data_IF_385546318468
#
_entry.id   IF_385546318468
#
_cell.length_a   1.000
_cell.length_b   1.000
_cell.length_c   1.000
_cell.angle_alpha   90.00
_cell.angle_beta   90.00
_cell.angle_gamma   90.00
#
_symmetry.space_group_name_H-M   'P 1'
#
loop_
_entity.id
_entity.type
_entity.pdbx_description
1 polymer ?
#
# COMPACT_ATOMS: atom_id res chain seq x y z
N UNK A 1 24.67 2.90 -17.42
CA UNK A 1 26.04 2.00 -18.02
C UNK A 1 24.80 0.86 -17.61
N UNK A 2 24.65 0.45 -16.43
CA UNK A 2 23.59 -0.88 -15.44
C UNK A 2 22.73 -0.94 -16.67
N UNK A 3 21.47 -0.06 -17.09
CA UNK A 3 20.03 -0.15 -17.97
C UNK A 3 20.82 -1.11 -19.11
N UNK A 4 22.15 -0.35 -19.76
CA UNK A 4 22.26 -0.73 -21.26
C UNK A 4 23.36 -2.03 -21.27
N UNK A 5 24.01 -2.35 -19.84
CA UNK A 5 24.17 -3.88 -19.72
C UNK A 5 22.96 -4.50 -19.72
N UNK A 6 22.42 -5.07 -18.62
CA UNK A 6 20.96 -5.29 -18.69
C UNK A 6 20.09 -5.71 -19.39
N UNK A 7 19.96 -4.50 -20.54
CA UNK A 7 19.15 -4.57 -21.76
C UNK A 7 20.28 -5.17 -22.89
N UNK A 8 21.15 -5.50 -22.53
CA UNK A 8 22.47 -6.73 -23.46
C UNK A 8 22.46 -8.20 -23.35
N UNK A 9 22.38 -7.82 -22.10
CA UNK A 9 22.21 -9.11 -21.41
C UNK A 9 21.01 -9.65 -21.64
N UNK A 10 19.73 -9.14 -21.58
CA UNK A 10 18.70 -9.93 -22.17
C UNK A 10 18.25 -9.83 -23.34
N UNK A 11 18.95 -9.61 -24.36
CA UNK A 11 18.73 -9.49 -26.14
C UNK A 11 17.94 -8.61 -26.35
N UNK A 12 17.60 -7.71 -25.49
CA UNK A 12 16.49 -6.36 -25.56
C UNK A 12 17.06 -4.96 -26.06
N UNK A 13 15.79 -4.42 -27.12
CA UNK A 13 16.29 -2.95 -27.09
C UNK A 13 15.92 -2.31 -26.09
N UNK A 14 16.64 -1.02 -25.25
CA UNK A 14 16.18 -0.10 -24.39
C UNK A 14 14.60 0.60 -25.18
N UNK A 15 13.78 0.53 -24.21
CA UNK A 15 12.30 1.85 -24.43
C UNK A 15 13.04 2.68 -23.42
N UNK A 16 13.59 3.92 -24.30
CA UNK A 16 13.56 5.24 -23.74
C UNK A 16 12.36 6.05 -23.29
N UNK A 17 11.26 5.82 -24.06
CA UNK A 17 9.84 6.56 -23.70
C UNK A 17 9.47 6.32 -21.86
N UNK A 18 9.50 4.75 -21.99
CA UNK A 18 9.46 4.12 -20.52
C UNK A 18 10.63 4.65 -19.83
N UNK A 19 11.93 4.65 -19.62
CA UNK A 19 12.92 5.09 -18.73
C UNK A 19 12.33 6.23 -18.71
N UNK A 20 11.87 7.27 -19.52
CA UNK A 20 11.87 8.90 -19.52
C UNK A 20 10.14 8.91 -18.10
N UNK A 21 9.39 8.19 -18.06
CA UNK A 21 8.36 7.85 -17.22
C UNK A 21 8.14 7.61 -15.97
N UNK A 22 9.63 7.24 -15.93
CA UNK A 22 10.29 6.68 -14.75
C UNK A 22 11.55 7.95 -14.10
N UNK A 23 11.47 9.31 -14.55
CA UNK A 23 12.69 10.19 -14.64
C UNK A 23 14.38 9.59 -14.50
N UNK A 24 14.27 8.82 -15.05
CA UNK A 24 15.80 7.58 -15.17
C UNK A 24 16.58 8.53 -15.69
N UNK A 25 16.63 9.74 -16.62
CA UNK A 25 17.08 10.02 -17.13
C UNK A 25 18.18 11.71 -16.43
N UNK A 26 17.13 11.86 -14.91
CA UNK A 26 17.72 12.50 -14.17
C UNK A 26 19.10 12.08 -12.95
N UNK A 27 19.23 10.88 -13.20
CA UNK A 27 19.78 9.98 -12.58
C UNK A 27 21.00 9.55 -13.16
N UNK A 28 20.75 9.75 -14.53
CA UNK A 28 21.89 8.52 -15.79
C UNK A 28 23.00 9.20 -15.51
N UNK A 29 23.34 10.45 -14.84
CA UNK A 29 25.18 10.42 -14.88
C UNK A 29 25.61 10.05 -13.46
N UNK A 30 24.49 9.58 -12.43
CA UNK A 30 25.03 9.40 -11.15
C UNK A 30 25.46 7.96 -10.54
N UNK A 31 26.14 7.67 -10.06
CA UNK A 31 27.04 6.28 -9.52
C UNK A 31 25.65 5.55 -8.43
N UNK A 32 25.49 4.63 -8.45
CA UNK A 32 24.37 3.51 -7.82
C UNK A 32 24.54 4.01 -6.37
N UNK A 33 25.44 4.42 -5.98
CA UNK A 33 25.70 4.52 -4.39
C UNK A 33 25.20 6.22 -4.06
N UNK A 34 25.34 6.70 -4.84
CA UNK A 34 25.02 8.21 -4.60
C UNK A 34 23.54 8.58 -5.01
N UNK A 35 22.57 7.59 -5.22
CA UNK A 35 21.06 7.33 -5.22
C UNK A 35 20.62 7.70 -3.95
N UNK A 36 19.19 8.27 -3.80
CA UNK A 36 18.54 8.21 -2.72
C UNK A 36 18.00 7.28 -3.11
N UNK A 37 16.83 6.59 -1.92
CA UNK A 37 16.10 5.48 -1.48
C UNK A 37 15.42 4.73 -2.62
N UNK A 38 14.75 6.76 -3.09
CA UNK A 38 13.44 6.56 -4.15
C UNK A 38 14.02 6.54 -5.50
N UNK A 39 15.03 7.16 -6.09
CA UNK A 39 15.93 6.95 -6.91
C UNK A 39 16.29 5.62 -7.42
N UNK A 40 16.73 4.48 -5.90
CA UNK A 40 17.04 3.40 -6.42
C UNK A 40 15.96 2.58 -7.00
N UNK A 41 14.72 3.09 -6.23
CA UNK A 41 13.47 2.18 -6.69
C UNK A 41 12.76 2.29 -7.80
N UNK A 42 13.13 3.60 -8.59
CA UNK A 42 12.89 3.67 -9.83
C UNK A 42 14.04 3.64 -10.76
N UNK A 43 14.95 3.21 -10.40
CA UNK A 43 15.83 2.25 -11.30
C UNK A 43 15.65 0.93 -11.27
N UNK A 44 15.52 0.34 -10.38
CA UNK A 44 14.86 -1.32 -10.04
C UNK A 44 13.85 -1.45 -10.85
N UNK A 45 12.84 -1.12 -10.77
CA UNK A 45 11.34 -0.39 -11.64
C UNK A 45 11.54 -0.59 -13.11
N UNK A 46 12.28 0.35 -13.14
CA UNK A 46 12.78 0.13 -14.72
C UNK A 46 13.76 -1.00 -15.13
N UNK A 47 14.81 -1.50 -14.56
CA UNK A 47 15.35 -2.68 -14.86
C UNK A 47 14.54 -3.81 -14.81
N UNK A 48 13.54 -3.95 -13.87
CA UNK A 48 12.35 -5.35 -13.78
C UNK A 48 11.66 -4.96 -15.39
N UNK A 49 11.22 -3.81 -15.89
CA UNK A 49 10.64 -3.29 -17.00
C UNK A 49 11.43 -3.55 -18.58
N UNK A 50 12.63 -3.19 -18.14
CA UNK A 50 13.52 -3.95 -19.46
C UNK A 50 12.99 -5.22 -20.27
N UNK A 51 12.78 -5.03 -21.39
CA UNK A 51 11.80 -6.26 -22.57
C UNK A 51 10.77 -6.09 -22.32
N UNK A 52 9.92 -5.23 -21.74
CA UNK A 52 8.19 -5.25 -22.09
C UNK A 52 7.75 -5.93 -21.53
N UNK A 53 8.05 -6.67 -20.11
CA UNK A 53 7.25 -7.64 -19.97
C UNK A 53 5.74 -7.71 -18.96
N UNK A 54 5.24 -9.07 -19.46
CA UNK A 54 3.72 -8.74 -19.09
C UNK A 54 3.56 -8.97 -17.67
N UNK A 55 4.16 -9.80 -17.23
CA UNK A 55 4.38 -10.02 -15.32
C UNK A 55 5.50 -9.65 -15.18
N UNK A 56 5.30 -8.29 -13.54
CA UNK A 56 6.03 -7.61 -12.96
C UNK A 56 6.25 -8.28 -11.54
N UNK A 57 7.21 -8.45 -10.84
CA UNK A 57 7.20 -9.04 -9.19
C UNK A 57 7.74 -7.87 -8.26
N UNK A 58 7.01 -7.26 -7.63
CA UNK A 58 7.54 -5.97 -6.67
C UNK A 58 7.58 -6.75 -5.62
N UNK A 59 8.77 -6.79 -4.88
CA UNK A 59 9.00 -7.02 -3.51
C UNK A 59 9.19 -5.81 -2.42
N UNK A 60 8.24 -5.61 -1.61
CA UNK A 60 8.44 -4.68 -0.80
C UNK A 60 8.73 -3.25 -1.69
N UNK A 61 8.28 -2.38 -2.47
CA UNK A 61 8.59 -1.90 -2.75
C UNK A 61 8.62 -0.09 -2.84
N UNK A 62 8.20 0.18 -1.63
CA UNK A 62 7.78 1.39 -1.11
C UNK A 62 8.43 1.23 0.03
N UNK A 63 9.22 0.25 0.74
CA UNK A 63 10.03 0.12 1.90
C UNK A 63 11.34 1.44 1.94
N UNK A 64 11.11 2.06 2.51
CA UNK A 64 12.17 3.17 3.04
C UNK A 64 11.98 4.49 2.29
N UNK A 65 10.71 4.46 1.44
CA UNK A 65 10.59 5.67 0.77
C UNK A 65 9.80 6.57 1.72
N UNK A 66 10.02 7.84 1.44
CA UNK A 66 9.04 9.11 2.30
C UNK A 66 7.65 9.18 1.29
N UNK A 67 6.54 9.79 1.66
CA UNK A 67 5.39 10.33 1.65
C UNK A 67 5.29 10.59 -0.07
N UNK A 68 6.08 11.34 -0.65
CA UNK A 68 6.48 12.02 -2.15
C UNK A 68 6.82 10.60 -2.73
N UNK A 69 8.10 9.86 -2.62
CA UNK A 69 8.28 8.62 -3.73
C UNK A 69 7.61 7.57 -3.72
N UNK A 70 6.82 7.21 -2.08
CA UNK A 70 5.70 5.88 -1.97
C UNK A 70 4.47 6.63 -2.92
N UNK A 71 4.05 7.97 -3.06
CA UNK A 71 2.69 8.24 -4.12
C UNK A 71 3.35 8.12 -5.91
N UNK A 72 4.47 8.56 -5.91
CA UNK A 72 5.34 8.41 -6.95
C UNK A 72 5.11 7.24 -7.27
N UNK A 73 5.32 6.39 -6.57
CA UNK A 73 5.92 4.64 -6.94
C UNK A 73 4.61 4.28 -7.27
N UNK A 74 3.30 4.57 -6.56
CA UNK A 74 1.76 3.75 -6.90
C UNK A 74 1.29 4.83 -8.07
N UNK A 75 1.71 6.11 -8.48
CA UNK A 75 1.12 6.36 -9.77
C UNK A 75 1.76 5.74 -11.02
N UNK A 76 3.27 5.07 -11.29
CA UNK A 76 3.95 4.48 -11.97
C UNK A 76 3.25 3.01 -11.87
N UNK A 77 2.82 2.54 -10.61
CA UNK A 77 2.62 1.25 -10.79
C UNK A 77 0.92 1.31 -11.17
N UNK A 78 0.18 2.40 -10.94
CA UNK A 78 -1.07 2.61 -11.60
C UNK A 78 -1.05 2.42 -13.43
N UNK A 79 -0.38 3.16 -13.44
CA UNK A 79 -0.01 3.28 -15.11
C UNK A 79 0.47 2.10 -15.87
N UNK A 80 1.67 1.25 -15.43
CA UNK A 80 1.78 -0.09 -15.75
C UNK A 80 0.70 -0.91 -15.83
N UNK A 81 -0.50 -0.75 -14.55
CA UNK A 81 -1.79 -1.63 -14.88
C UNK A 81 -2.58 -1.16 -15.51
N UNK A 82 -2.82 0.11 -15.93
CA UNK A 82 -3.25 0.65 -17.10
C UNK A 82 -3.05 0.39 -18.98
N UNK A 83 -1.34 0.22 -18.79
CA UNK A 83 -1.25 -0.70 -20.14
C UNK A 83 -1.50 -2.09 -19.84
N UNK A 84 -1.82 -3.28 -19.06
CA UNK A 84 -2.44 -4.12 -19.17
C UNK A 84 -1.25 -5.04 -18.89
N UNK A 85 -0.40 -4.76 -18.05
CA UNK A 85 0.89 -5.20 -17.01
C UNK A 85 0.09 -5.61 -15.94
N UNK A 86 0.17 -7.33 -15.82
CA UNK A 86 0.48 -7.91 -14.04
C UNK A 86 1.45 -7.61 -13.65
N UNK A 87 0.96 -7.31 -12.35
CA UNK A 87 1.86 -6.69 -11.02
C UNK A 87 1.36 -7.61 -9.72
N UNK A 88 2.32 -8.53 -9.49
CA UNK A 88 2.26 -9.03 -8.34
C UNK A 88 3.31 -8.56 -7.08
N UNK A 89 2.27 -8.27 -6.04
CA UNK A 89 3.15 -7.33 -4.88
C UNK A 89 2.92 -8.14 -4.11
N UNK A 90 4.41 -7.94 -3.17
CA UNK A 90 4.59 -8.35 -1.76
C UNK A 90 4.46 -7.10 -1.10
N UNK A 91 4.01 -6.74 0.01
CA UNK A 91 3.58 -6.05 0.54
C UNK A 91 3.33 -6.77 2.11
N UNK A 92 3.71 -5.75 3.65
CA UNK A 92 2.95 -5.70 4.74
C UNK A 92 2.46 -5.09 4.75
N UNK A 93 1.95 -3.74 4.21
CA UNK A 93 0.91 -2.70 4.43
C UNK A 93 0.63 -3.17 3.66
N UNK A 94 -1.03 -2.93 4.57
CA UNK A 94 -2.18 -3.41 3.99
C UNK A 94 -2.33 -2.08 3.24
N UNK A 95 -2.26 -0.67 3.64
CA UNK A 95 -3.13 0.30 3.16
C UNK A 95 -2.33 0.37 1.39
N UNK A 96 -1.23 -0.18 1.28
CA UNK A 96 -0.54 0.06 0.06
C UNK A 96 -1.58 -1.27 -0.70
N UNK A 97 -2.03 -2.19 -0.48
CA UNK A 97 -2.55 -3.26 -0.88
C UNK A 97 -3.92 -3.19 -1.36
N UNK A 98 -4.49 -2.44 -0.16
CA UNK A 98 -5.55 -1.99 -0.31
C UNK A 98 -5.93 -0.96 -1.64
N UNK A 99 -4.81 -0.05 -1.98
CA UNK A 99 -4.63 0.80 -2.89
C UNK A 99 -4.23 0.35 -4.08
N UNK A 100 -3.73 -0.49 -3.91
CA UNK A 100 -3.02 -0.62 -5.19
C UNK A 100 -3.73 -1.99 -6.00
N UNK A 101 -4.08 -3.06 -4.95
CA UNK A 101 -4.19 -4.60 -5.64
C UNK A 101 -5.54 -4.59 -5.95
N UNK A 102 -6.22 -5.33 -7.36
CA UNK A 102 -7.11 -5.46 -7.51
C UNK A 102 -7.76 -6.85 -6.95
N UNK A 103 -6.70 -7.77 -6.50
CA UNK A 103 -7.38 -8.78 -5.76
C UNK A 103 -5.75 -9.28 -4.68
N UNK A 104 -5.81 -9.86 -3.80
CA UNK A 104 -5.30 -10.41 -2.21
C UNK A 104 -4.99 -11.59 -1.85
N UNK A 105 -3.90 -11.77 -1.74
CA UNK A 105 -3.74 -13.09 -1.08
C UNK A 105 -2.65 -13.10 0.44
N UNK A 106 -3.63 -13.32 1.18
CA UNK A 106 -2.86 -13.88 2.59
C UNK A 106 -2.30 -15.18 2.66
N UNK A 107 -1.02 -14.91 2.77
CA UNK A 107 -0.01 -16.14 3.31
C UNK A 107 0.29 -16.21 4.77
N UNK A 108 -0.03 -17.41 5.38
CA UNK A 108 0.57 -17.35 6.73
C UNK A 108 1.05 -18.99 7.52
N UNK A 109 2.01 -19.18 7.21
CA UNK A 109 2.67 -19.79 7.72
C UNK A 109 3.31 -21.23 6.47
N UNK A 110 3.51 -20.59 5.15
CA UNK A 110 3.58 -20.73 3.86
C UNK A 110 1.96 -21.62 3.34
N UNK A 111 0.97 -21.01 3.91
CA UNK A 111 -0.41 -21.33 3.36
C UNK A 111 -1.13 -20.55 2.82
N UNK A 112 -1.99 -19.84 1.94
CA UNK A 112 -2.79 -18.98 1.68
C UNK A 112 -4.44 -19.00 2.60
N UNK A 113 -4.27 -18.36 3.17
CA UNK A 113 -5.48 -18.20 4.45
C UNK A 113 -6.25 -17.48 3.54
N UNK A 114 -6.29 -16.63 2.79
CA UNK A 114 -7.32 -15.60 2.07
C UNK A 114 -6.93 -15.39 0.61
N UNK A 115 -8.00 -15.48 -0.17
CA UNK A 115 -7.65 -14.91 -1.89
C UNK A 115 -9.08 -14.62 -2.30
N UNK A 116 -9.32 -13.41 -2.44
CA UNK A 116 -10.28 -12.46 -2.73
C UNK A 116 -9.76 -10.93 -3.17
N UNK A 117 -10.53 -10.20 -2.89
CA UNK A 117 -10.85 -8.72 -2.94
C UNK A 117 -10.45 -7.72 -1.58
N UNK A 118 -10.39 -7.10 -1.73
CA UNK A 118 -10.21 -5.75 -0.22
C UNK A 118 -11.64 -5.97 0.38
N UNK A 119 -12.86 -5.78 -0.07
CA UNK A 119 -13.82 -5.84 0.09
C UNK A 119 -14.52 -7.45 0.83
N UNK A 120 -14.02 -8.39 0.27
CA UNK A 120 -14.43 -9.74 0.71
C UNK A 120 -13.52 -10.24 1.75
N UNK A 121 -12.22 -9.70 2.20
CA UNK A 121 -11.09 -9.49 3.47
C UNK A 121 -11.85 -8.69 4.45
N UNK A 122 -12.58 -8.00 4.17
CA UNK A 122 -13.18 -6.47 5.10
C UNK A 122 -14.21 -7.63 5.53
N UNK A 123 -15.12 -7.95 4.57
CA UNK A 123 -16.63 -8.28 5.31
C UNK A 123 -16.11 -10.33 5.88
N UNK A 124 -15.33 -10.63 5.51
CA UNK A 124 -14.79 -12.22 6.32
C UNK A 124 -14.02 -11.60 7.62
N UNK A 125 -13.48 -10.53 7.58
CA UNK A 125 -12.37 -10.30 8.71
C UNK A 125 -13.76 -9.80 10.02
N UNK A 126 -14.73 -9.33 9.54
CA UNK A 126 -15.80 -8.24 9.98
C UNK A 126 -15.26 -6.79 10.73
N UNK A 127 -15.95 -5.98 10.65
CA UNK A 127 -15.21 -4.43 10.57
C UNK A 127 -15.18 -4.54 11.89
N UNK A 128 -14.30 -4.12 12.68
CA UNK A 128 -14.13 -4.04 14.07
C UNK A 128 -14.06 -2.73 14.52
N UNK A 129 -14.69 -1.76 14.98
CA UNK A 129 -14.43 -0.42 15.02
C UNK A 129 -13.90 -0.40 16.41
N UNK A 130 -13.17 1.13 16.81
CA UNK A 130 -13.17 1.06 18.46
C UNK A 130 -13.84 2.34 18.56
N UNK A 131 -14.36 2.26 19.69
CA UNK A 131 -14.97 3.80 19.94
C UNK A 131 -14.43 4.05 21.43
N UNK A 132 -13.82 5.13 20.98
CA UNK A 132 -12.89 5.91 22.10
C UNK A 132 -14.15 7.15 23.15
N UNK A 133 -14.46 7.11 24.10
CA UNK A 133 -15.30 7.87 24.76
C UNK A 133 -14.40 8.58 25.73
N UNK A 134 -14.43 9.88 26.08
CA UNK A 134 -13.89 10.56 27.36
C UNK A 134 -14.68 10.90 27.40
N UNK A 135 -14.88 10.47 29.41
CA UNK A 135 -16.35 11.06 30.04
C UNK A 135 -15.03 12.24 31.32
N UNK A 136 -15.49 13.02 32.13
CA UNK A 136 -15.21 13.37 33.36
C UNK A 136 -14.79 12.35 34.66
N UNK A 137 -14.97 10.83 34.01
CA UNK A 137 -14.41 10.62 34.72
C UNK A 137 -13.44 9.12 34.47
N UNK A 138 -13.00 8.95 33.21
CA UNK A 138 -12.17 8.53 32.48
C UNK A 138 -12.33 8.57 31.33
N UNK A 139 -11.22 7.67 30.39
CA UNK A 139 -11.46 7.52 28.96
C UNK A 139 -11.38 5.70 29.19
N UNK A 140 -12.68 5.79 28.57
CA UNK A 140 -13.02 4.22 28.03
C UNK A 140 -13.05 3.64 26.62
N UNK A 141 -12.59 2.99 26.09
CA UNK A 141 -12.79 2.46 24.65
C UNK A 141 -13.19 1.05 24.25
N UNK A 142 -14.44 0.56 23.38
CA UNK A 142 -14.78 -0.01 23.08
C UNK A 142 -14.88 -0.49 21.80
N UNK A 143 -15.00 -1.94 21.73
CA UNK A 143 -14.85 -2.73 20.00
C UNK A 143 -16.45 -3.10 20.08
N UNK A 144 -16.47 -2.93 18.68
CA UNK A 144 -17.86 -3.16 18.34
C UNK A 144 -17.71 -3.24 16.82
N UNK A 145 -18.67 -3.91 15.93
CA UNK A 145 -19.17 -4.27 14.39
C UNK A 145 -20.13 -3.46 14.22
N UNK A 146 -20.77 -2.40 15.13
CA UNK A 146 -21.70 -1.69 14.58
C UNK A 146 -21.79 -0.11 15.66
N UNK A 147 -20.98 0.55 15.17
CA UNK A 147 -21.04 1.68 15.83
C UNK A 147 -22.41 2.09 16.10
N UNK A 148 -23.40 2.28 15.53
CA UNK A 148 -24.51 3.21 15.34
C UNK A 148 -25.32 2.20 17.24
N UNK A 149 -25.71 1.20 16.82
CA UNK A 149 -26.51 0.59 17.82
C UNK A 149 -25.20 0.71 19.19
N UNK A 150 -24.15 0.47 19.22
CA UNK A 150 -23.09 0.31 20.31
C UNK A 150 -23.03 2.02 21.08
N UNK A 151 -23.13 2.98 20.09
CA UNK A 151 -22.69 4.32 20.52
C UNK A 151 -24.32 4.47 21.39
N UNK A 152 -25.85 4.61 20.52
CA UNK A 152 -26.68 4.82 21.23
C UNK A 152 -26.96 3.62 22.60
N UNK A 153 -26.48 2.68 22.86
CA UNK A 153 -26.34 2.09 23.90
C UNK A 153 -25.29 3.02 24.79
N UNK A 154 -24.24 2.71 24.68
CA UNK A 154 -23.55 3.36 25.46
C UNK A 154 -23.71 5.46 26.06
N UNK A 155 -24.83 6.28 24.75
CA UNK A 155 -24.53 7.47 25.50
C UNK A 155 -25.87 7.32 26.04
N UNK A 156 -26.64 6.69 26.17
CA UNK A 156 -28.28 6.23 26.83
C UNK A 156 -27.81 5.56 28.03
N UNK A 157 -26.62 4.91 28.17
CA UNK A 157 -25.92 4.17 29.68
C UNK A 157 -25.78 5.72 30.74
N UNK A 158 -24.56 6.59 29.81
CA UNK A 158 -23.24 7.35 30.28
C UNK A 158 -24.87 8.81 30.93
N UNK A 159 -25.90 8.98 29.97
CA UNK A 159 -26.67 9.66 30.39
C UNK A 159 -27.70 9.33 31.58
N UNK A 160 -27.93 8.22 31.93
CA UNK A 160 -28.90 7.73 32.94
C UNK A 160 -28.00 7.64 34.22
N UNK A 161 -26.47 7.45 33.77
CA UNK A 161 -25.37 8.00 35.39
C UNK A 161 -25.38 9.07 35.46
N UNK A 162 -25.84 10.02 34.77
CA UNK A 162 -25.51 11.50 34.83
C UNK A 162 -24.01 11.83 34.32
N UNK A 163 -23.23 10.62 33.26
CA UNK A 163 -22.00 10.69 33.31
C UNK A 163 -21.42 11.97 32.18
N UNK A 164 -21.21 12.76 31.88
CA UNK A 164 -20.85 13.57 30.95
C UNK A 164 -19.71 13.81 29.76
N UNK A 165 -20.19 13.40 28.83
CA UNK A 165 -19.16 12.86 27.89
C UNK A 165 -18.70 14.23 27.22
N UNK A 166 -16.93 14.16 26.98
CA UNK A 166 -16.35 15.15 26.93
C UNK A 166 -15.98 15.06 25.63
N UNK A 167 -15.63 13.71 25.00
CA UNK A 167 -15.11 13.31 23.22
C UNK A 167 -15.36 11.95 22.76
N UNK A 168 -15.89 11.94 21.62
CA UNK A 168 -16.22 10.87 20.82
C UNK A 168 -15.45 10.62 19.63
N UNK A 169 -14.24 9.79 19.90
CA UNK A 169 -13.69 9.25 18.36
C UNK A 169 -14.01 7.83 18.24
N UNK A 170 -13.70 7.13 16.63
CA UNK A 170 -14.35 6.27 16.16
C UNK A 170 -13.32 5.91 15.21
N UNK A 171 -12.70 4.90 15.65
CA UNK A 171 -11.25 4.18 14.56
C UNK A 171 -11.58 2.96 14.19
#
# INVERSE_FOLDING_TARGET
EGIKLFAKWNGVKIDYTMLNTLDIKEIEKKQYAQLSTGQKRRLHLALALIGNPDIIFLDEPTAGLDVEGRVSLHEQIRKLKLQGKTIVLASHDMAEVETLCDRIAILNSGNIVFCGTASELTNKVGRKYFIHIKTEQGDNTFKTDNIENTLISLLSDLRQKGIQVLDIKVD
#
